data_IF_974678347124
#
_entry.id   IF_974678347124
#
_cell.length_a   1.000
_cell.length_b   1.000
_cell.length_c   1.000
_cell.angle_alpha   90.00
_cell.angle_beta   90.00
_cell.angle_gamma   90.00
#
_symmetry.space_group_name_H-M   'P 1'
#
loop_
_entity.id
_entity.type
_entity.pdbx_description
1 polymer ?
#
# COMPACT_ATOMS: atom_id res chain seq x y z
N UNK A 1 17.90 -72.66 -21.99
CA UNK A 1 18.70 -71.98 -21.29
C UNK A 1 18.09 -70.98 -20.96
N UNK A 2 17.69 -70.51 -20.12
CA UNK A 2 17.15 -69.27 -19.42
C UNK A 2 17.81 -68.54 -18.81
N UNK A 3 18.13 -67.53 -19.49
CA UNK A 3 18.74 -66.14 -18.46
C UNK A 3 17.58 -65.34 -18.16
N UNK A 4 17.15 -65.27 -16.79
CA UNK A 4 16.86 -64.01 -16.23
C UNK A 4 17.81 -63.12 -15.57
N UNK A 5 17.53 -61.87 -15.95
CA UNK A 5 18.75 -61.12 -15.54
C UNK A 5 17.88 -59.69 -15.48
N UNK A 6 18.06 -59.41 -13.98
CA UNK A 6 17.12 -58.60 -13.72
C UNK A 6 18.37 -56.88 -14.00
N UNK A 7 17.67 -55.98 -15.20
CA UNK A 7 18.11 -54.44 -14.45
C UNK A 7 16.96 -53.75 -15.17
N UNK A 8 16.86 -53.12 -13.81
CA UNK A 8 16.88 -51.35 -13.48
C UNK A 8 16.94 -50.65 -14.86
N UNK A 9 16.24 -50.43 -15.47
CA UNK A 9 15.85 -49.19 -16.27
C UNK A 9 15.61 -47.60 -15.75
N UNK A 10 16.20 -47.06 -14.97
CA UNK A 10 16.31 -46.03 -14.20
C UNK A 10 15.24 -45.19 -15.08
N UNK A 11 13.98 -44.74 -15.19
CA UNK A 11 13.48 -43.42 -15.88
C UNK A 11 13.99 -41.99 -15.57
N UNK A 12 15.51 -41.51 -15.81
CA UNK A 12 15.36 -40.50 -15.25
C UNK A 12 14.40 -39.26 -16.35
N UNK A 13 13.74 -38.24 -15.82
CA UNK A 13 12.40 -37.68 -15.46
C UNK A 13 13.58 -36.33 -15.55
N UNK A 14 13.66 -35.76 -16.77
CA UNK A 14 14.63 -34.60 -17.12
C UNK A 14 13.70 -33.69 -16.46
N UNK A 15 13.13 -33.08 -15.69
CA UNK A 15 12.83 -31.61 -15.69
C UNK A 15 13.21 -30.43 -16.99
N UNK A 16 12.67 -30.43 -17.91
CA UNK A 16 13.37 -28.83 -18.19
C UNK A 16 12.26 -28.22 -17.85
N UNK A 17 12.54 -27.15 -16.68
CA UNK A 17 12.49 -25.89 -16.03
C UNK A 17 12.77 -24.81 -16.94
N UNK A 18 11.56 -24.15 -18.11
CA UNK A 18 11.75 -23.16 -18.69
C UNK A 18 11.14 -22.02 -17.92
N UNK A 19 12.44 -21.15 -17.53
CA UNK A 19 12.33 -19.72 -16.77
C UNK A 19 11.66 -19.19 -18.01
N UNK A 20 9.93 -18.91 -17.83
CA UNK A 20 9.24 -17.78 -18.99
C UNK A 20 9.87 -16.65 -17.86
N UNK A 21 10.94 -16.12 -18.85
CA UNK A 21 11.23 -14.26 -18.38
C UNK A 21 10.20 -13.36 -17.97
N UNK A 22 9.52 -13.40 -16.86
CA UNK A 22 8.47 -12.47 -16.51
C UNK A 22 9.13 -11.49 -16.77
N UNK A 23 8.68 -10.29 -17.76
CA UNK A 23 8.75 -8.81 -17.70
C UNK A 23 7.91 -8.38 -16.67
N UNK A 24 8.65 -7.80 -15.42
CA UNK A 24 8.18 -6.81 -14.78
C UNK A 24 7.49 -5.87 -15.68
N UNK A 25 6.34 -5.15 -15.49
CA UNK A 25 5.80 -4.36 -15.59
C UNK A 25 6.23 -3.05 -13.92
N UNK A 26 6.25 -2.51 -14.59
CA UNK A 26 6.56 -1.80 -13.29
C UNK A 26 5.21 -0.41 -13.03
N UNK A 27 4.58 -0.69 -11.79
CA UNK A 27 3.77 0.16 -11.31
C UNK A 27 3.95 1.92 -11.02
N UNK A 28 3.85 2.38 -11.76
CA UNK A 28 3.76 3.58 -11.41
C UNK A 28 2.77 4.55 -10.55
N UNK A 29 3.08 5.20 -10.10
CA UNK A 29 1.79 6.00 -9.00
C UNK A 29 1.90 7.83 -8.95
N UNK A 30 0.93 8.06 -8.54
CA UNK A 30 0.58 9.33 -8.19
C UNK A 30 -0.60 9.18 -7.08
N UNK A 31 -0.50 9.35 -5.62
CA UNK A 31 -1.39 9.76 -4.67
C UNK A 31 -1.89 11.29 -4.58
N UNK A 32 -2.52 12.19 -4.94
CA UNK A 32 -3.17 12.81 -4.85
C UNK A 32 -4.00 13.61 -3.31
N UNK A 33 -3.50 14.66 -2.60
CA UNK A 33 -4.28 15.24 -1.96
C UNK A 33 -5.39 15.85 -1.94
N UNK A 34 -6.63 16.42 -1.34
CA UNK A 34 -7.58 17.42 -1.61
C UNK A 34 -7.98 17.76 -0.09
N UNK A 35 -7.91 19.00 0.26
CA UNK A 35 -8.16 19.76 1.21
C UNK A 35 -9.79 20.31 1.31
N UNK A 36 -10.32 19.72 2.42
CA UNK A 36 -11.25 20.90 3.23
C UNK A 36 -11.56 21.36 4.67
N UNK A 37 -10.51 21.98 4.75
CA UNK A 37 -9.96 22.93 5.94
C UNK A 37 -10.60 22.71 7.20
N UNK A 38 -10.17 23.06 8.97
CA UNK A 38 -9.62 24.88 8.86
C UNK A 38 -8.13 25.03 8.94
N UNK A 39 -7.18 23.71 8.98
CA UNK A 39 -5.65 23.77 8.20
C UNK A 39 -4.80 22.77 8.27
N UNK A 40 -4.40 22.59 7.37
CA UNK A 40 -4.03 21.34 6.79
C UNK A 40 -2.86 21.57 5.65
N UNK A 41 -1.60 20.78 5.70
CA UNK A 41 -1.08 21.14 4.59
C UNK A 41 -0.50 19.77 4.19
N UNK A 42 -1.20 19.81 2.96
CA UNK A 42 -1.31 17.99 2.33
C UNK A 42 -0.17 18.08 0.97
N UNK A 43 0.26 16.99 1.36
CA UNK A 43 1.71 16.70 0.01
C UNK A 43 0.83 15.91 -1.26
N UNK A 44 1.40 16.26 -2.46
CA UNK A 44 0.71 15.37 -3.56
C UNK A 44 2.21 14.17 -3.44
N UNK A 45 1.96 12.79 -3.22
CA UNK A 45 2.54 11.44 -3.79
C UNK A 45 2.84 11.16 -4.45
N UNK A 46 4.18 11.17 -4.95
CA UNK A 46 4.90 10.37 -6.29
C UNK A 46 5.29 9.49 -6.01
N UNK A 47 4.62 8.60 -6.02
CA UNK A 47 5.83 7.16 -6.30
C UNK A 47 6.10 6.69 -7.38
N UNK A 48 7.33 6.45 -8.12
CA UNK A 48 7.34 5.93 -9.54
C UNK A 48 7.56 4.55 -9.34
N UNK A 49 8.20 4.13 -10.26
CA UNK A 49 8.73 2.76 -11.11
C UNK A 49 8.35 1.97 -9.49
N UNK A 50 7.62 1.05 -9.24
CA UNK A 50 7.70 0.27 -8.11
C UNK A 50 7.94 -1.04 -8.53
N UNK A 51 8.30 -1.71 -7.84
CA UNK A 51 8.40 -3.44 -7.76
C UNK A 51 7.23 -4.19 -6.95
N UNK A 52 6.97 -5.15 -7.69
CA UNK A 52 5.76 -6.01 -7.13
C UNK A 52 5.98 -6.62 -5.98
N UNK A 53 5.34 -6.80 -4.71
CA UNK A 53 5.74 -6.89 -3.37
C UNK A 53 4.53 -7.19 -2.61
N UNK A 54 3.88 -8.23 -2.17
CA UNK A 54 3.29 -7.81 -0.97
C UNK A 54 4.01 -7.85 0.15
N UNK A 55 4.80 -8.24 0.38
CA UNK A 55 5.76 -8.23 1.26
C UNK A 55 5.83 -6.81 2.20
N UNK A 56 6.18 -5.91 0.99
CA UNK A 56 6.48 -4.49 1.37
C UNK A 56 5.68 -3.61 1.21
N UNK A 57 5.54 -2.69 2.01
CA UNK A 57 5.39 -1.35 1.60
C UNK A 57 5.94 -0.35 1.48
N UNK A 58 6.00 0.34 0.57
CA UNK A 58 6.50 1.49 -0.01
C UNK A 58 5.79 3.06 0.23
N UNK A 59 6.69 3.95 0.38
CA UNK A 59 6.97 4.75 1.17
C UNK A 59 7.58 6.41 0.64
N UNK A 60 7.36 7.69 0.63
CA UNK A 60 8.20 8.33 0.00
C UNK A 60 9.06 8.75 1.58
N UNK A 61 10.25 9.54 1.01
CA UNK A 61 11.53 10.06 2.07
C UNK A 61 12.05 11.33 1.36
N UNK A 62 12.75 12.17 1.95
CA UNK A 62 13.09 13.44 1.27
C UNK A 62 14.79 12.77 0.02
N UNK A 63 15.04 11.82 -0.04
CA UNK A 63 16.01 11.15 -0.72
C UNK A 63 15.53 10.21 -1.80
N UNK A 64 14.08 9.70 -1.80
CA UNK A 64 12.90 9.05 -3.09
C UNK A 64 12.04 8.33 -2.64
N UNK A 65 12.19 6.67 -2.51
CA UNK A 65 11.10 5.85 -2.08
C UNK A 65 11.68 5.29 -1.25
N UNK A 66 11.05 4.89 -0.11
CA UNK A 66 11.48 3.96 0.89
C UNK A 66 10.46 2.60 1.03
N UNK A 67 11.42 1.74 1.57
CA UNK A 67 10.20 0.71 1.96
C UNK A 67 10.49 0.23 3.41
N UNK A 68 9.33 -0.36 4.01
CA UNK A 68 9.37 -1.48 5.23
C UNK A 68 8.10 -2.57 5.00
N UNK A 69 8.96 -3.66 6.07
CA UNK A 69 8.33 -4.58 6.23
C UNK A 69 6.13 -4.71 7.20
N UNK A 70 5.69 -5.10 7.31
CA UNK A 70 4.60 -4.81 7.51
C UNK A 70 4.50 -4.89 9.60
N UNK A 71 4.06 -4.16 10.25
CA UNK A 71 4.58 -3.69 11.80
C UNK A 71 5.58 -3.41 11.83
N UNK A 72 6.79 -3.31 11.15
CA UNK A 72 7.64 -2.39 11.49
C UNK A 72 8.15 -1.03 10.77
N UNK A 73 8.67 -0.19 11.83
CA UNK A 73 8.60 1.62 12.08
C UNK A 73 9.19 2.17 10.83
N UNK A 74 9.17 2.43 9.65
CA UNK A 74 9.28 3.51 8.43
C UNK A 74 10.26 4.59 8.99
N UNK A 75 11.73 4.40 8.61
CA UNK A 75 12.66 5.59 9.22
C UNK A 75 12.28 6.68 8.37
N UNK A 76 12.84 8.03 8.31
CA UNK A 76 12.76 9.30 7.92
C UNK A 76 11.72 9.34 6.34
N UNK A 77 10.05 8.45 6.63
CA UNK A 77 9.46 8.77 6.19
C UNK A 77 9.02 10.10 5.89
N UNK A 78 8.16 10.67 5.13
CA UNK A 78 8.03 11.92 4.69
C UNK A 78 5.97 12.02 5.02
N UNK A 79 5.72 12.96 6.08
CA UNK A 79 4.55 12.98 6.13
C UNK A 79 3.37 13.38 4.86
N UNK A 80 2.53 12.72 4.50
CA UNK A 80 1.75 12.57 3.62
C UNK A 80 0.35 14.11 3.88
N UNK A 81 0.54 14.00 5.13
CA UNK A 81 -0.22 15.37 5.47
C UNK A 81 0.02 16.12 7.24
N UNK A 82 0.09 16.92 7.38
CA UNK A 82 0.28 17.60 8.94
C UNK A 82 -0.73 18.08 9.12
N UNK A 83 -1.29 17.98 10.20
CA UNK A 83 -3.02 18.67 10.93
C UNK A 83 -2.06 19.63 12.32
N UNK A 84 -2.67 20.43 11.94
CA UNK A 84 -2.39 21.67 13.13
C UNK A 84 -3.77 21.59 13.95
N UNK A 85 -3.71 21.21 14.92
CA UNK A 85 -4.88 21.43 15.84
C UNK A 85 -4.58 22.29 17.09
N UNK A 86 -5.01 23.04 16.36
CA UNK A 86 -4.51 24.62 17.47
C UNK A 86 -5.21 24.64 19.04
N UNK A 87 -6.37 23.63 19.26
CA UNK A 87 -6.83 23.50 20.35
C UNK A 87 -6.98 22.26 20.90
N UNK A 88 -7.40 21.45 20.51
CA UNK A 88 -8.23 19.71 20.93
C UNK A 88 -7.74 18.41 20.07
N UNK A 89 -8.28 17.84 20.77
CA UNK A 89 -8.24 16.43 19.89
C UNK A 89 -9.36 16.40 18.77
N UNK A 90 -8.89 16.13 17.70
CA UNK A 90 -9.66 16.40 16.65
C UNK A 90 -9.31 14.56 15.51
N UNK A 91 -9.96 14.64 14.72
CA UNK A 91 -9.99 13.99 13.74
C UNK A 91 -9.72 13.96 12.31
N UNK A 92 -9.49 13.36 11.16
CA UNK A 92 -9.69 13.41 9.58
C UNK A 92 -10.45 12.31 9.22
N UNK A 93 -11.62 12.70 8.35
CA UNK A 93 -12.25 12.10 7.80
C UNK A 93 -11.58 11.90 6.65
N UNK A 94 -11.46 10.49 6.05
CA UNK A 94 -10.57 10.17 5.00
C UNK A 94 -11.78 9.93 3.55
N UNK A 95 -11.53 10.12 2.54
CA UNK A 95 -12.37 9.55 1.78
C UNK A 95 -11.17 9.79 0.15
N UNK A 96 -12.60 9.22 -0.54
CA UNK A 96 -11.29 9.00 -1.98
C UNK A 96 -11.91 9.52 -2.82
N UNK A 97 -11.51 10.37 -4.19
CA UNK A 97 -12.45 10.68 -5.56
C UNK A 97 -12.66 9.64 -6.10
N UNK A 98 -13.72 9.97 -7.19
CA UNK A 98 -14.19 8.76 -7.89
C UNK A 98 -13.57 8.51 -9.41
N UNK A 99 -13.18 7.10 -9.72
CA UNK A 99 -12.96 6.45 -10.59
C UNK A 99 -11.55 6.49 -10.75
N UNK A 100 -10.62 6.32 -9.18
CA UNK A 100 -9.83 6.17 -8.94
C UNK A 100 -8.88 4.89 -9.27
N UNK A 101 -7.80 4.91 -9.34
CA UNK A 101 -7.13 3.29 -10.23
C UNK A 101 -6.16 2.97 -9.15
N UNK A 102 -6.56 1.71 -8.89
CA UNK A 102 -4.86 1.19 -7.73
C UNK A 102 -5.15 -0.04 -8.78
N UNK A 103 -4.24 -1.22 -8.61
CA UNK A 103 -3.84 -2.91 -9.22
C UNK A 103 -4.76 -3.43 -8.55
N UNK A 104 -5.11 -4.44 -8.71
CA UNK A 104 -5.77 -5.41 -7.92
C UNK A 104 -5.07 -6.11 -7.34
N UNK A 105 -5.29 -6.38 -5.91
CA UNK A 105 -4.24 -6.70 -5.05
C UNK A 105 -3.18 -5.31 -4.04
N UNK A 106 -3.05 -4.27 -5.30
CA UNK A 106 -2.68 -3.55 -4.52
C UNK A 106 -3.40 -2.59 -3.58
N UNK A 107 -2.80 -2.23 -2.31
CA UNK A 107 -3.49 -1.36 -1.24
C UNK A 107 -2.63 -0.05 -0.85
N UNK A 108 -3.17 1.11 0.19
CA UNK A 108 -2.75 2.13 0.45
C UNK A 108 -3.46 2.17 1.58
N UNK A 109 -2.51 1.97 2.17
CA UNK A 109 -2.76 2.66 3.93
C UNK A 109 -2.59 4.09 4.39
N UNK A 110 -3.68 4.67 4.58
CA UNK A 110 -3.57 5.75 5.46
C UNK A 110 -3.33 6.26 6.99
N UNK A 111 -2.45 6.05 7.75
CA UNK A 111 -1.96 6.26 9.07
C UNK A 111 -1.65 7.42 10.07
N UNK A 112 -2.02 7.53 11.20
CA UNK A 112 -1.49 7.90 12.31
C UNK A 112 -0.15 8.48 12.80
N UNK A 113 0.29 6.91 12.56
CA UNK A 113 1.79 6.63 12.92
C UNK A 113 2.61 6.13 11.50
N UNK A 114 3.75 5.73 11.93
CA UNK A 114 4.38 5.13 10.94
C UNK A 114 5.10 3.73 10.90
N UNK A 115 3.92 3.31 10.88
CA UNK A 115 3.86 1.50 11.11
C UNK A 115 2.89 0.96 10.44
N UNK A 116 3.24 0.77 9.29
CA UNK A 116 1.99 -0.26 8.43
C UNK A 116 1.01 -1.37 9.09
N UNK A 117 0.21 -1.41 9.20
CA UNK A 117 -0.89 -2.49 9.40
C UNK A 117 -1.22 -3.29 9.02
N UNK A 118 -1.01 -4.10 8.25
CA UNK A 118 -2.19 -5.56 7.43
C UNK A 118 -3.64 -5.63 8.21
N UNK A 119 -3.82 -5.42 9.63
CA UNK A 119 -4.66 -6.36 10.36
C UNK A 119 -5.77 -5.31 10.61
N UNK A 120 -6.72 -5.45 11.01
CA UNK A 120 -8.02 -4.42 11.09
C UNK A 120 -7.89 -4.17 12.47
N UNK A 121 -6.41 -3.80 13.33
CA UNK A 121 -6.22 -4.02 14.88
C UNK A 121 -6.12 -2.34 14.81
N UNK A 122 -5.57 -1.89 14.28
CA UNK A 122 -5.37 -0.59 14.53
C UNK A 122 -6.52 0.84 13.99
N UNK A 123 -7.14 0.92 15.06
CA UNK A 123 -7.97 2.27 15.59
C UNK A 123 -7.96 3.17 14.47
N UNK A 124 -6.89 3.67 14.29
CA UNK A 124 -6.26 4.71 13.47
C UNK A 124 -5.77 4.88 11.99
N UNK A 125 -5.99 3.93 11.45
CA UNK A 125 -5.58 3.22 10.11
C UNK A 125 -7.03 3.15 8.70
N UNK A 126 -6.84 4.03 7.91
CA UNK A 126 -7.43 3.67 6.88
C UNK A 126 -7.09 3.24 5.70
N UNK A 127 -7.48 1.95 5.17
CA UNK A 127 -7.10 1.11 3.90
C UNK A 127 -8.19 1.26 2.77
N UNK A 128 -7.59 1.45 1.73
CA UNK A 128 -7.89 1.73 0.27
C UNK A 128 -7.19 0.62 -0.64
N UNK A 129 -8.14 -0.77 -0.96
CA UNK A 129 -7.41 -1.53 -2.14
C UNK A 129 -7.79 -1.36 -3.50
N UNK A 130 -7.04 -1.99 -4.44
CA UNK A 130 -7.92 -2.11 -5.85
C UNK A 130 -8.44 -3.33 -6.02
N UNK A 131 -9.15 -3.51 -6.62
CA UNK A 131 -10.49 -4.15 -6.73
C UNK A 131 -10.24 -4.85 -8.06
N UNK A 132 -11.00 -6.15 -8.65
CA UNK A 132 -11.11 -6.97 -9.42
C UNK A 132 -11.14 -5.96 -10.96
N UNK A 133 -11.67 -4.82 -10.58
CA UNK A 133 -11.68 -4.32 -11.87
C UNK A 133 -10.90 -2.73 -11.66
N UNK A 134 -9.35 -3.05 -11.15
CA UNK A 134 -8.33 -1.94 -11.04
C UNK A 134 -8.64 -0.30 -10.34
N UNK A 135 -9.80 -0.68 -9.59
CA UNK A 135 -10.62 0.53 -9.33
C UNK A 135 -9.96 0.53 -7.66
N UNK A 136 -9.97 1.91 -7.08
CA UNK A 136 -9.78 1.88 -5.91
C UNK A 136 -10.76 1.74 -5.39
N UNK A 137 -10.92 1.04 -3.49
CA UNK A 137 -12.17 1.49 -2.92
C UNK A 137 -11.62 1.13 -1.25
N UNK A 138 -12.22 1.86 -0.49
CA UNK A 138 -12.10 1.94 1.24
C UNK A 138 -12.62 0.98 1.47
N UNK A 139 -11.56 0.25 1.92
CA UNK A 139 -12.10 -1.14 2.84
C UNK A 139 -12.32 -1.50 4.51
N UNK A 140 -11.16 -0.72 5.05
CA UNK A 140 -10.91 -0.29 6.43
C UNK A 140 -10.97 0.87 6.46
N UNK A 141 -12.01 1.18 7.80
CA UNK A 141 -12.48 2.71 7.80
C UNK A 141 -12.37 3.19 9.07
N UNK A 142 -10.70 2.43 9.89
CA UNK A 142 -10.58 2.50 11.38
C UNK A 142 -11.58 1.63 12.48
N UNK A 143 -11.51 1.00 13.30
CA UNK A 143 -11.98 0.49 14.42
C UNK A 143 -13.57 0.77 14.43
N UNK A 144 -13.88 1.88 14.50
CA UNK A 144 -15.42 2.09 14.45
C UNK A 144 -16.07 2.61 13.45
N UNK A 145 -15.47 2.02 11.78
CA UNK A 145 -16.05 2.31 10.44
C UNK A 145 -16.40 3.53 10.10
N UNK A 146 -16.33 4.83 10.55
CA UNK A 146 -16.29 6.19 10.54
C UNK A 146 -15.18 6.79 9.69
N UNK A 147 -14.44 6.03 9.13
CA UNK A 147 -13.56 6.51 7.99
C UNK A 147 -12.60 7.62 8.65
N UNK A 148 -12.57 8.09 10.17
CA UNK A 148 -11.89 8.43 10.75
C UNK A 148 -10.40 8.08 11.79
N UNK A 149 -9.50 8.92 11.36
CA UNK A 149 -8.32 8.75 12.02
C UNK A 149 -7.83 9.53 13.42
N UNK A 150 -7.39 9.00 14.82
CA UNK A 150 -7.59 10.10 15.41
C UNK A 150 -6.46 10.21 16.29
N UNK A 151 -6.04 11.47 16.03
CA UNK A 151 -3.83 11.33 16.44
C UNK A 151 -3.92 11.98 17.81
N UNK A 152 -2.69 11.10 18.37
CA UNK A 152 -2.67 11.08 19.82
C UNK A 152 -1.29 12.07 20.05
N UNK A 153 -0.41 12.19 19.09
CA UNK A 153 0.71 13.06 19.24
C UNK A 153 0.84 14.35 18.52
N UNK A 154 1.75 14.05 17.13
CA UNK A 154 2.45 14.87 16.43
C UNK A 154 1.48 15.42 15.27
N UNK A 155 0.35 14.90 15.09
CA UNK A 155 -0.51 15.62 13.73
C UNK A 155 -0.38 15.35 12.35
N UNK A 156 0.63 14.34 12.40
CA UNK A 156 1.42 13.64 10.95
C UNK A 156 0.41 12.68 10.35
N UNK A 157 0.25 12.59 9.15
CA UNK A 157 -0.54 11.30 8.16
C UNK A 157 0.27 10.79 7.31
N UNK A 158 0.89 9.60 8.14
CA UNK A 158 1.59 9.02 6.66
C UNK A 158 0.95 8.06 5.71
N UNK A 159 1.43 7.56 4.58
CA UNK A 159 0.87 7.34 3.39
C UNK A 159 1.58 6.21 2.85
N UNK A 160 1.08 4.66 3.04
CA UNK A 160 2.05 3.73 2.35
C UNK A 160 0.98 3.22 1.36
N UNK A 161 1.85 2.60 0.43
CA UNK A 161 1.54 1.66 -0.85
C UNK A 161 2.39 0.28 -1.10
N UNK A 162 1.40 -0.65 -0.37
CA UNK A 162 1.89 -2.28 -1.13
C UNK A 162 1.23 -2.37 -2.49
N UNK A 163 2.47 -2.78 -3.36
CA UNK A 163 1.77 -2.96 -4.57
C UNK A 163 1.13 -4.59 -4.64
N UNK A 164 1.16 -4.97 -3.73
CA UNK A 164 0.92 -6.82 -3.97
C UNK A 164 1.48 -7.55 -4.49
N UNK A 165 0.68 -8.46 -5.24
CA UNK A 165 0.81 -9.15 -6.65
C UNK A 165 1.33 -8.59 -8.02
N UNK A 166 0.39 -7.48 -7.74
CA UNK A 166 0.23 -6.63 -8.99
C UNK A 166 1.45 -6.27 -10.06
N UNK A 167 2.05 -6.87 -11.17
CA UNK A 167 2.97 -7.05 -11.57
C UNK A 167 2.96 -5.69 -12.62
N UNK A 168 1.71 -5.26 -12.88
CA UNK A 168 1.53 -3.97 -13.88
C UNK A 168 0.65 -3.24 -13.21
N UNK A 169 0.34 -1.80 -13.95
CA UNK A 169 -0.68 -0.75 -13.76
C UNK A 169 -0.52 0.28 -12.95
N UNK A 170 -1.30 1.11 -12.91
CA UNK A 170 -1.49 2.56 -12.50
C UNK A 170 -1.80 2.83 -11.19
N UNK A 171 -1.24 3.35 -10.57
CA UNK A 171 -1.71 4.03 -8.97
C UNK A 171 -1.91 5.51 -9.44
N UNK A 172 -3.37 5.58 -9.00
CA UNK A 172 -3.91 6.98 -9.63
C UNK A 172 -4.81 7.28 -8.32
N UNK A 173 -4.74 7.46 -7.33
CA UNK A 173 -6.02 7.79 -6.26
C UNK A 173 -5.62 9.66 -5.62
N UNK A 174 -6.87 9.79 -5.90
CA UNK A 174 -6.91 11.15 -4.91
C UNK A 174 -7.78 10.97 -3.53
N UNK A 175 -6.45 11.51 -2.01
CA UNK A 175 -7.66 10.83 -0.97
C UNK A 175 -7.83 12.42 -0.58
N UNK A 176 -8.72 12.81 0.00
CA UNK A 176 -9.08 13.75 0.82
C UNK A 176 -9.04 13.73 1.90
N UNK A 177 -8.61 14.71 2.61
CA UNK A 177 -8.71 14.91 4.11
C UNK A 177 -9.50 15.93 4.75
N UNK A 178 -10.54 16.09 5.46
CA UNK A 178 -11.38 16.51 6.05
C UNK A 178 -11.37 16.24 7.31
N UNK A 179 -10.78 17.74 8.12
CA UNK A 179 -10.83 18.03 9.37
C UNK A 179 -12.07 18.15 10.14
N UNK A 180 -12.21 17.60 11.49
CA UNK A 180 -13.62 18.25 12.25
C UNK A 180 -13.47 17.98 13.29
#
# INVERSE_FOLDING_TARGET
MKLGFKELMLTLFLILITTIPSTAYTATGTITGRIISTSMTINNYILGDLPANNSLYYYETDSGIGYVFENEAANNIKAFAQIDFATNSGYVEVSIGVNKTLPNTAKIIVDDDNVPENTSIDPNQVQIIGNGTNSASIVYSGINGDGKIIYATDGNVYVFLNTGESTSGEVAVDITLTAA
#
